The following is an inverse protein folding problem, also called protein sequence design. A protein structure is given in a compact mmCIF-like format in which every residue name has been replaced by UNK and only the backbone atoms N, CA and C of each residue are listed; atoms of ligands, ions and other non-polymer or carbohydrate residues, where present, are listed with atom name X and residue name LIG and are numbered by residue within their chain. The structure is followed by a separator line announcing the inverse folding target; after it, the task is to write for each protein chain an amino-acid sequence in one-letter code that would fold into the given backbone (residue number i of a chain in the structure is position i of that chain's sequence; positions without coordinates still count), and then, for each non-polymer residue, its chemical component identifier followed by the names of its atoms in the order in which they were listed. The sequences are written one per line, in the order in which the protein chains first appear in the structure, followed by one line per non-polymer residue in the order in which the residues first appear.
data_IF_577563092612
#
_entry.id   IF_577563092612
#
_cell.length_a   1.000
_cell.length_b   1.000
_cell.length_c   1.000
_cell.angle_alpha   90.00
_cell.angle_beta   90.00
_cell.angle_gamma   90.00
#
_symmetry.space_group_name_H-M   'P 1'
#
loop_
_entity.id
_entity.type
_entity.pdbx_description
1 polymer ?
#
# COMPACT_ATOMS: atom_id res chain seq x y z
N UNK A 1 -33.07 -25.18 41.90
CA UNK A 1 -32.97 -25.94 41.39
C UNK A 1 -33.01 -25.41 40.01
N UNK A 2 -32.13 -25.05 39.08
CA UNK A 2 -32.20 -25.31 37.86
C UNK A 2 -30.40 -24.56 37.53
N UNK A 3 -30.18 -25.87 36.63
CA UNK A 3 -28.34 -25.78 36.13
C UNK A 3 -28.61 -25.08 34.92
N UNK A 4 -28.16 -23.71 34.90
CA UNK A 4 -27.51 -23.34 33.76
C UNK A 4 -26.62 -24.08 33.28
N UNK A 5 -26.46 -24.46 32.15
CA UNK A 5 -25.23 -24.65 30.95
C UNK A 5 -24.41 -23.81 30.35
N UNK A 6 -22.96 -23.79 30.17
CA UNK A 6 -22.52 -22.55 30.36
C UNK A 6 -21.58 -23.27 29.15
N UNK A 7 -22.46 -23.13 27.61
CA UNK A 7 -21.80 -23.37 26.35
C UNK A 7 -20.61 -22.40 26.16
N UNK A 8 -19.29 -22.99 26.27
CA UNK A 8 -18.11 -22.42 25.61
C UNK A 8 -18.36 -22.16 24.14
N UNK A 9 -17.98 -21.29 23.57
CA UNK A 9 -18.21 -21.61 22.13
C UNK A 9 -16.38 -20.95 21.68
N UNK A 10 -15.74 -21.88 21.46
CA UNK A 10 -14.48 -21.74 20.91
C UNK A 10 -14.21 -21.41 19.34
N UNK A 11 -13.62 -20.31 19.48
CA UNK A 11 -13.56 -19.65 18.23
C UNK A 11 -12.54 -20.52 17.29
N UNK A 12 -13.06 -21.76 16.51
CA UNK A 12 -11.92 -22.04 15.24
C UNK A 12 -11.53 -21.12 14.60
N UNK A 13 -10.35 -21.08 14.76
CA UNK A 13 -9.30 -20.21 13.50
C UNK A 13 -9.31 -21.47 12.28
N UNK A 14 -9.81 -20.95 11.39
CA UNK A 14 -9.43 -21.37 10.04
C UNK A 14 -8.94 -21.12 9.14
N UNK A 15 -7.90 -21.50 9.62
CA UNK A 15 -5.99 -21.29 8.27
C UNK A 15 -7.15 -21.88 6.97
N UNK A 16 -7.39 -21.39 6.15
CA UNK A 16 -8.31 -21.41 4.89
C UNK A 16 -6.62 -21.47 4.13
N UNK A 17 -6.41 -22.44 3.90
CA UNK A 17 -5.00 -22.38 2.39
C UNK A 17 -6.29 -22.55 1.20
N UNK A 18 -6.30 -21.31 0.62
CA UNK A 18 -7.28 -21.67 -0.73
C UNK A 18 -6.35 -22.03 -1.80
N UNK A 19 -6.17 -23.57 -2.12
CA UNK A 19 -5.77 -24.16 -3.54
C UNK A 19 -6.99 -23.87 -3.95
N UNK A 20 -6.94 -23.17 -5.57
CA UNK A 20 -7.50 -22.98 -6.37
C UNK A 20 -8.59 -24.44 -6.61
N UNK A 21 -8.83 -24.67 -6.28
CA UNK A 21 -9.82 -26.41 -7.12
C UNK A 21 -10.80 -25.97 -7.91
N UNK A 22 -10.67 -25.62 -8.88
CA UNK A 22 -12.14 -25.67 -9.60
C UNK A 22 -13.42 -27.00 -9.55
N UNK A 23 -14.60 -26.28 -8.56
CA UNK A 23 -15.53 -27.51 -8.72
C UNK A 23 -16.75 -26.78 -9.67
N UNK A 24 -16.91 -27.69 -10.82
CA UNK A 24 -17.87 -27.62 -11.48
C UNK A 24 -19.38 -27.84 -10.73
N UNK A 25 -20.30 -27.03 -10.62
CA UNK A 25 -21.39 -26.96 -10.57
C UNK A 25 -22.50 -26.29 -11.78
N UNK A 26 -23.07 -27.41 -12.35
CA UNK A 26 -23.72 -26.49 -13.75
C UNK A 26 -25.07 -25.53 -12.98
N UNK A 27 -24.71 -24.37 -13.25
CA UNK A 27 -26.18 -23.84 -13.39
C UNK A 27 -26.12 -22.63 -13.68
N UNK A 28 -26.82 -22.08 -15.23
CA UNK A 28 -26.94 -21.35 -15.99
C UNK A 28 -27.30 -20.14 -15.24
N UNK A 29 -26.98 -19.27 -15.06
CA UNK A 29 -26.07 -17.96 -14.64
C UNK A 29 -25.44 -17.38 -15.43
N UNK A 30 -25.84 -16.53 -16.96
CA UNK A 30 -25.26 -15.85 -17.75
C UNK A 30 -24.28 -14.03 -17.40
N UNK A 31 -24.00 -14.08 -15.58
CA UNK A 31 -23.32 -13.61 -14.58
C UNK A 31 -21.80 -13.94 -15.14
N UNK A 32 -20.57 -13.51 -15.43
CA UNK A 32 -19.34 -14.22 -15.57
C UNK A 32 -18.86 -12.93 -14.36
N UNK A 33 -18.88 -14.11 -13.23
CA UNK A 33 -18.32 -13.89 -11.55
C UNK A 33 -17.08 -12.89 -12.12
N UNK A 34 -17.02 -12.01 -10.84
CA UNK A 34 -15.63 -11.13 -10.25
C UNK A 34 -14.83 -12.00 -9.95
N UNK A 35 -13.57 -11.54 -10.32
CA UNK A 35 -12.08 -12.66 -10.83
C UNK A 35 -11.28 -11.59 -9.30
N UNK A 36 -10.63 -12.12 -8.49
CA UNK A 36 -9.76 -11.88 -7.57
C UNK A 36 -8.59 -12.36 -8.00
N UNK A 37 -7.29 -11.78 -8.06
CA UNK A 37 -5.92 -12.45 -8.19
C UNK A 37 -4.73 -11.84 -7.43
N UNK A 38 -3.90 -11.72 -7.31
CA UNK A 38 -2.78 -11.76 -6.86
C UNK A 38 -1.54 -11.25 -8.06
N UNK A 39 -1.08 -10.33 -7.94
CA UNK A 39 0.14 -10.14 -8.77
C UNK A 39 0.91 -10.59 -8.96
N UNK A 40 1.24 -11.15 -10.37
CA UNK A 40 2.11 -12.10 -11.04
C UNK A 40 1.41 -13.34 -11.27
N UNK A 41 -0.13 -13.06 -10.89
CA UNK A 41 -0.71 -14.29 -11.42
C UNK A 41 -1.65 -14.33 -12.69
N UNK A 42 -1.90 -15.62 -12.94
CA UNK A 42 -2.80 -15.64 -14.56
C UNK A 42 -4.18 -16.35 -14.51
N UNK A 43 -5.09 -16.10 -15.20
CA UNK A 43 -6.39 -16.29 -15.04
C UNK A 43 -6.51 -16.92 -16.34
N UNK A 44 -7.30 -18.09 -17.07
CA UNK A 44 -7.92 -18.01 -18.20
C UNK A 44 -9.55 -17.87 -18.42
N UNK A 45 -9.75 -16.97 -19.28
CA UNK A 45 -11.33 -16.78 -19.62
C UNK A 45 -11.65 -18.31 -19.87
N UNK A 46 -12.76 -19.27 -19.66
CA UNK A 46 -13.36 -19.84 -20.41
C UNK A 46 -13.94 -20.09 -21.71
N UNK A 47 -14.08 -19.17 -21.69
CA UNK A 47 -14.91 -18.70 -23.13
C UNK A 47 -15.10 -17.03 -23.81
N UNK A 48 -15.57 -17.22 -24.61
CA UNK A 48 -15.49 -16.03 -25.57
C UNK A 48 -14.04 -15.62 -26.29
N UNK A 49 -14.20 -14.45 -27.11
CA UNK A 49 -12.84 -13.95 -27.98
C UNK A 49 -13.05 -12.30 -27.48
N UNK A 50 -11.98 -12.01 -28.14
CA UNK A 50 -11.96 -10.29 -28.01
C UNK A 50 -11.80 -9.65 -26.73
N UNK A 51 -11.24 -10.68 -25.82
CA UNK A 51 -11.65 -9.88 -24.23
C UNK A 51 -10.21 -8.45 -23.72
N UNK A 52 -11.10 -7.78 -23.55
CA UNK A 52 -9.79 -6.41 -23.20
C UNK A 52 -10.19 -5.93 -21.92
N UNK A 53 -8.75 -5.32 -21.32
CA UNK A 53 -9.02 -4.99 -20.03
C UNK A 53 -9.19 -3.00 -20.16
N UNK A 54 -9.62 -2.50 -19.11
CA UNK A 54 -9.84 -1.35 -19.44
C UNK A 54 -8.90 -0.17 -18.82
N UNK A 55 -8.26 -1.33 -17.92
CA UNK A 55 -6.31 -0.85 -17.65
C UNK A 55 -5.74 -1.40 -17.74
N UNK A 56 -4.80 -1.19 -18.30
CA UNK A 56 -3.65 -2.59 -18.99
C UNK A 56 -2.62 -2.09 -17.72
N UNK A 57 -2.47 -0.89 -16.76
CA UNK A 57 -1.46 -1.37 -15.90
C UNK A 57 -1.71 -2.17 -14.68
N UNK A 58 -3.10 -2.74 -14.47
CA UNK A 58 -3.13 -3.37 -13.70
C UNK A 58 -3.68 -5.06 -13.98
N UNK A 59 -3.57 -5.25 -15.41
CA UNK A 59 -3.71 -6.54 -15.82
C UNK A 59 -2.98 -6.45 -17.30
N UNK A 60 -2.93 -7.42 -18.26
CA UNK A 60 -2.43 -7.75 -19.74
C UNK A 60 -3.29 -8.79 -19.76
N UNK A 61 -3.91 -8.33 -21.29
CA UNK A 61 -4.44 -9.80 -21.71
C UNK A 61 -3.98 -10.48 -23.49
N UNK A 62 -3.24 -11.58 -23.37
CA UNK A 62 -2.74 -12.04 -24.22
C UNK A 62 -4.46 -13.57 -24.77
N UNK A 63 -4.88 -13.20 -26.31
CA UNK A 63 -5.74 -14.43 -25.84
C UNK A 63 -6.95 -13.79 -25.24
N UNK A 64 -6.88 -15.52 -24.50
CA UNK A 64 -7.79 -15.74 -23.49
C UNK A 64 -7.65 -15.71 -22.03
N UNK A 65 -5.88 -15.17 -21.34
CA UNK A 65 -5.47 -15.07 -20.58
C UNK A 65 -5.54 -13.86 -20.52
N UNK A 66 -5.21 -13.56 -18.69
CA UNK A 66 -5.47 -12.04 -18.23
C UNK A 66 -3.79 -13.05 -17.54
N UNK A 67 -2.87 -11.54 -16.83
CA UNK A 67 -1.75 -11.56 -16.36
C UNK A 67 -2.08 -10.53 -15.39
N UNK A 68 -2.05 -10.75 -14.10
CA UNK A 68 -2.32 -9.67 -13.03
C UNK A 68 -0.76 -9.03 -12.83
N UNK A 69 -1.27 -7.60 -13.29
CA UNK A 69 0.36 -6.99 -13.13
C UNK A 69 0.71 -5.80 -12.08
N UNK A 70 -0.55 -5.00 -11.69
CA UNK A 70 -0.41 -4.08 -10.49
C UNK A 70 -1.31 -4.14 -9.66
N UNK A 71 -1.09 -4.13 -8.26
CA UNK A 71 -2.55 -4.15 -7.47
C UNK A 71 -3.69 -3.06 -7.97
N UNK A 72 -4.90 -3.37 -7.95
CA UNK A 72 -5.80 -2.39 -8.40
C UNK A 72 -7.29 -2.94 -8.88
N UNK A 73 -7.69 -2.37 -9.55
CA UNK A 73 -9.62 -2.84 -10.51
C UNK A 73 -9.00 -2.24 -11.57
N UNK A 74 -9.78 -3.23 -12.46
CA UNK A 74 -10.24 -3.03 -13.70
C UNK A 74 -11.24 -3.90 -14.34
N UNK A 75 -11.58 -3.45 -15.46
CA UNK A 75 -13.18 -4.22 -15.98
C UNK A 75 -12.35 -4.53 -17.10
N UNK A 76 -12.79 -6.27 -16.91
CA UNK A 76 -12.35 -7.21 -18.28
C UNK A 76 -13.82 -7.01 -19.24
N UNK A 77 -13.72 -7.27 -20.41
CA UNK A 77 -15.15 -6.91 -21.39
C UNK A 77 -14.54 -7.76 -23.26
N UNK A 78 -15.57 -8.26 -23.47
CA UNK A 78 -15.74 -8.40 -24.91
C UNK A 78 -16.70 -7.81 -25.44
N UNK A 79 -17.31 -6.91 -25.05
CA UNK A 79 -18.47 -6.22 -25.79
C UNK A 79 -19.71 -6.31 -25.53
N UNK A 80 -19.95 -7.84 -25.15
CA UNK A 80 -21.11 -8.99 -24.61
C UNK A 80 -21.52 -9.04 -23.16
N UNK A 81 -20.17 -9.41 -23.02
CA UNK A 81 -20.08 -9.66 -21.64
C UNK A 81 -18.77 -9.07 -20.23
N UNK A 82 -19.37 -8.78 -19.33
CA UNK A 82 -17.74 -8.04 -18.51
C UNK A 82 -18.09 -8.36 -17.30
N UNK A 83 -16.64 -8.77 -16.22
CA UNK A 83 -16.92 -9.10 -14.77
C UNK A 83 -15.58 -7.83 -14.40
N UNK A 84 -15.76 -7.78 -13.06
CA UNK A 84 -14.93 -6.89 -12.51
C UNK A 84 -13.52 -7.71 -11.85
N UNK A 85 -12.45 -7.65 -12.08
CA UNK A 85 -10.97 -7.85 -11.94
C UNK A 85 -10.55 -6.97 -10.74
N UNK A 86 -9.93 -7.56 -9.93
CA UNK A 86 -9.32 -7.41 -8.30
C UNK A 86 -8.08 -7.82 -8.49
N UNK A 87 -7.21 -7.11 -8.16
CA UNK A 87 -5.37 -7.27 -8.39
C UNK A 87 -5.11 -6.79 -6.59
N UNK A 88 -5.01 -8.36 -6.19
CA UNK A 88 -4.73 -7.88 -4.95
C UNK A 88 -3.04 -8.31 -4.50
N UNK A 89 -2.33 -7.32 -3.64
CA UNK A 89 -0.50 -7.89 -3.29
C UNK A 89 -0.56 -9.05 -3.32
N UNK A 90 0.85 -9.35 -3.58
CA UNK A 90 1.42 -10.54 -3.33
C UNK A 90 2.63 -10.19 -1.49
N UNK A 91 3.01 -8.89 -1.31
CA UNK A 91 3.64 -8.70 -1.02
C UNK A 91 2.74 -7.19 0.40
N UNK A 92 3.32 -7.65 1.22
CA UNK A 92 2.08 -6.75 2.63
C UNK A 92 3.11 -6.52 3.38
N UNK A 93 3.69 -4.92 3.98
CA UNK A 93 4.94 -4.93 4.65
C UNK A 93 3.84 -4.05 6.06
N UNK A 94 3.22 -3.28 5.38
CA UNK A 94 2.02 -2.79 6.53
C UNK A 94 0.92 -2.20 6.13
N UNK A 95 0.21 -1.78 6.96
CA UNK A 95 -1.55 -1.46 6.29
C UNK A 95 -1.80 -0.28 6.01
N UNK A 96 -1.86 -0.30 4.36
CA UNK A 96 -2.14 1.20 3.92
C UNK A 96 -2.48 2.43 5.04
N UNK A 97 -2.17 3.87 4.33
CA UNK A 97 -2.42 4.65 5.87
C UNK A 97 -4.18 5.32 4.95
N UNK A 98 -4.67 5.90 5.90
CA UNK A 98 -5.32 6.75 6.00
C UNK A 98 -5.44 8.28 4.99
N UNK A 99 -6.08 7.56 3.71
CA UNK A 99 -6.14 8.04 2.20
C UNK A 99 -7.60 8.79 1.75
N UNK A 100 -8.26 9.29 2.70
CA UNK A 100 -9.79 9.56 1.93
C UNK A 100 -8.96 11.06 2.50
N UNK A 101 -8.83 12.08 1.47
CA UNK A 101 -8.60 13.31 1.15
C UNK A 101 -9.43 14.42 1.61
N UNK A 102 -9.11 15.66 2.13
CA UNK A 102 -10.18 16.56 2.89
C UNK A 102 -10.98 15.67 4.16
N UNK A 103 -10.47 14.51 4.84
CA UNK A 103 -11.14 13.85 6.02
C UNK A 103 -10.57 15.73 7.37
N UNK A 104 -11.48 15.06 8.17
CA UNK A 104 -10.80 16.05 9.31
C UNK A 104 -10.21 15.01 10.37
N UNK A 105 -9.45 15.93 11.00
CA UNK A 105 -8.80 15.57 12.02
C UNK A 105 -9.59 14.16 12.52
N UNK A 106 -10.51 14.59 13.16
CA UNK A 106 -11.22 13.30 14.16
C UNK A 106 -11.72 12.16 13.21
N UNK A 107 -11.94 12.51 11.71
CA UNK A 107 -12.02 11.52 11.33
C UNK A 107 -11.04 9.88 10.98
N UNK A 108 -9.71 10.62 10.87
CA UNK A 108 -8.36 10.14 10.97
C UNK A 108 -8.23 9.34 12.25
N UNK A 109 -8.49 10.13 13.13
CA UNK A 109 -8.28 9.50 14.76
C UNK A 109 -9.23 8.31 15.04
N UNK A 110 -10.36 8.86 13.96
CA UNK A 110 -11.49 7.50 14.27
C UNK A 110 -11.04 6.07 13.96
N UNK A 111 -10.04 6.25 12.50
CA UNK A 111 -9.55 5.30 11.68
C UNK A 111 -8.53 4.26 12.16
N UNK A 112 -7.61 5.57 13.05
CA UNK A 112 -6.07 5.22 13.87
C UNK A 112 -6.45 4.65 15.23
N UNK A 113 -7.72 4.73 15.65
CA UNK A 113 -8.34 4.03 16.75
C UNK A 113 -7.24 2.83 17.48
N UNK A 114 -6.48 1.97 16.87
CA UNK A 114 -6.26 0.79 16.58
C UNK A 114 -4.11 1.14 17.22
N UNK A 115 -3.64 2.10 16.66
CA UNK A 115 -2.44 2.82 17.21
C UNK A 115 -2.33 3.51 18.01
N UNK A 116 -1.10 3.71 18.52
CA UNK A 116 -0.74 4.76 20.06
C UNK A 116 -0.51 5.95 19.18
N UNK A 117 -1.03 7.06 19.54
CA UNK A 117 -0.58 8.08 19.06
C UNK A 117 0.14 9.08 19.86
N UNK A 118 1.56 9.31 18.95
CA UNK A 118 2.78 9.48 19.89
C UNK A 118 2.57 11.33 19.80
N UNK A 119 2.08 11.88 19.01
CA UNK A 119 1.69 13.52 18.42
C UNK A 119 0.70 14.02 18.06
N UNK A 120 0.10 15.05 18.46
CA UNK A 120 -0.89 15.73 18.07
C UNK A 120 -0.73 16.84 18.12
N UNK A 121 -0.81 18.05 17.03
CA UNK A 121 -0.68 19.50 17.02
C UNK A 121 -1.75 19.91 16.30
N UNK A 122 -1.78 21.37 15.80
CA UNK A 122 -3.13 22.03 14.52
C UNK A 122 -2.91 20.89 13.30
N UNK A 123 -1.65 20.97 12.99
CA UNK A 123 -1.28 20.74 11.85
C UNK A 123 -1.27 19.28 11.29
N UNK A 124 -1.16 17.86 12.14
CA UNK A 124 -0.15 16.78 12.27
C UNK A 124 -0.66 15.85 13.62
N UNK A 125 -0.94 14.65 13.02
CA UNK A 125 -0.87 13.48 13.97
C UNK A 125 -0.06 12.49 13.33
N UNK A 126 0.81 11.76 14.54
CA UNK A 126 2.08 11.06 14.89
C UNK A 126 1.79 9.87 15.25
N UNK A 127 1.77 8.17 14.66
CA UNK A 127 1.03 7.27 15.41
C UNK A 127 2.42 6.19 14.99
N UNK A 128 2.48 5.77 16.98
CA UNK A 128 3.50 4.59 16.17
C UNK A 128 3.08 3.54 15.08
N UNK A 129 3.65 2.72 13.77
CA UNK A 129 3.24 1.98 13.38
C UNK A 129 3.16 0.22 14.07
N UNK A 130 2.78 -0.67 13.24
CA UNK A 130 3.19 -1.88 13.16
C UNK A 130 3.86 -2.63 11.85
N UNK A 131 3.90 -4.06 12.09
CA UNK A 131 4.40 -4.77 10.99
C UNK A 131 5.87 -3.96 10.51
N UNK A 132 5.79 -3.47 9.49
CA UNK A 132 7.21 -2.90 8.85
C UNK A 132 6.76 -1.27 8.72
N UNK A 133 5.63 -1.23 9.17
CA UNK A 133 6.05 0.76 9.37
C UNK A 133 6.46 1.00 10.77
N UNK A 134 7.36 1.63 11.38
CA UNK A 134 8.38 2.26 12.30
C UNK A 134 6.90 3.64 12.91
N UNK A 135 6.57 4.51 12.04
CA UNK A 135 5.23 5.27 12.20
C UNK A 135 4.79 5.93 10.90
N UNK A 136 3.19 6.23 11.18
CA UNK A 136 2.70 6.52 10.80
C UNK A 136 2.20 8.20 10.63
N UNK A 137 2.19 9.06 9.84
CA UNK A 137 2.47 10.38 9.54
C UNK A 137 1.19 11.05 8.76
N UNK A 138 0.27 12.14 9.69
CA UNK A 138 -0.97 12.76 8.97
C UNK A 138 -0.51 13.76 8.85
N UNK A 139 -0.71 15.09 7.77
CA UNK A 139 -0.82 16.17 7.87
C UNK A 139 -2.28 16.85 7.45
N UNK A 140 -2.82 18.24 7.98
CA UNK A 140 -3.61 18.98 8.06
C UNK A 140 -3.42 20.09 7.31
N UNK A 141 -4.22 20.78 6.29
CA UNK A 141 -4.20 21.69 5.73
C UNK A 141 -5.61 22.67 6.11
N UNK A 142 -5.94 23.36 6.56
CA UNK A 142 -7.09 24.27 7.44
C UNK A 142 -8.07 22.96 7.76
N UNK A 143 -7.42 22.41 8.32
CA UNK A 143 -7.83 21.16 9.38
C UNK A 143 -8.31 20.25 8.09
N UNK A 144 -7.91 20.27 7.18
CA UNK A 144 -8.20 18.65 6.31
C UNK A 144 -7.22 17.99 5.41
N UNK A 145 -7.07 16.78 5.64
CA UNK A 145 -5.61 15.51 5.48
C UNK A 145 -5.56 16.02 4.18
N UNK A 146 -4.30 16.37 3.96
CA UNK A 146 -4.03 16.56 2.61
C UNK A 146 -3.05 15.78 2.61
N UNK A 147 -1.64 14.96 3.06
CA UNK A 147 -0.96 14.01 3.10
C UNK A 147 -1.09 12.98 3.92
N UNK A 148 -0.10 11.72 4.31
CA UNK A 148 -0.36 11.09 4.59
C UNK A 148 0.77 9.86 4.71
N UNK A 149 1.57 9.73 5.55
CA UNK A 149 2.89 8.96 5.48
C UNK A 149 2.99 7.63 6.16
N UNK A 150 4.06 7.19 5.66
CA UNK A 150 4.84 5.58 6.52
C UNK A 150 6.20 5.91 6.31
N UNK A 151 6.77 6.06 7.93
CA UNK A 151 8.07 5.80 8.19
C UNK A 151 8.65 4.24 8.31
N UNK A 152 9.34 4.00 7.61
CA UNK A 152 9.95 2.86 7.84
C UNK A 152 11.63 2.40 7.43
N UNK A 153 12.35 2.07 8.23
CA UNK A 153 13.69 1.50 8.42
C UNK A 153 13.70 0.43 7.64
N UNK A 154 12.89 -0.80 7.13
CA UNK A 154 12.94 -1.65 6.77
C UNK A 154 13.02 -1.41 5.32
N UNK A 155 14.15 -1.48 4.42
CA UNK A 155 14.53 -1.51 3.02
C UNK A 155 15.31 -3.01 2.58
N UNK A 156 15.19 -3.75 2.43
CA UNK A 156 14.85 -5.12 2.60
C UNK A 156 14.41 -5.44 0.80
N UNK A 157 14.80 -6.52 0.16
CA UNK A 157 13.92 -6.86 -1.03
C UNK A 157 12.24 -6.84 -1.32
N UNK A 158 11.85 -6.83 -0.28
CA UNK A 158 10.45 -7.30 -0.11
C UNK A 158 9.64 -5.56 -0.50
N UNK A 159 10.58 -4.54 0.09
CA UNK A 159 10.07 -3.43 -0.34
C UNK A 159 9.80 -2.90 -1.70
N UNK A 160 11.30 -3.02 -1.66
CA UNK A 160 11.40 -3.29 -3.75
C UNK A 160 10.17 -3.77 -4.47
N UNK A 161 9.76 -5.22 -4.11
CA UNK A 161 8.83 -5.74 -4.27
C UNK A 161 6.69 -5.22 -4.26
N UNK A 162 7.11 -4.55 -2.92
CA UNK A 162 5.85 -3.55 -2.05
C UNK A 162 5.60 -2.21 -3.07
N UNK A 163 6.87 -1.80 -3.76
CA UNK A 163 6.63 -0.47 -4.75
C UNK A 163 5.88 -0.56 -6.10
N UNK A 164 6.61 -1.77 -6.11
CA UNK A 164 6.70 -2.46 -7.69
C UNK A 164 5.09 -2.82 -8.04
N UNK A 165 4.82 -3.85 -7.17
CA UNK A 165 3.40 -3.93 -7.24
C UNK A 165 2.21 -3.20 -7.27
N UNK A 166 2.19 -1.71 -6.53
CA UNK A 166 1.54 -0.59 -6.25
C UNK A 166 1.56 0.00 -7.07
N UNK A 167 2.86 0.59 -8.06
CA UNK A 167 2.87 2.32 -7.97
C UNK A 167 3.56 2.10 -9.24
N UNK A 168 3.19 2.68 -10.34
CA UNK A 168 3.67 3.13 -11.63
C UNK A 168 4.93 4.47 -11.31
N UNK A 169 6.10 4.33 -11.58
CA UNK A 169 7.10 5.09 -11.78
C UNK A 169 6.88 6.68 -12.66
N UNK A 170 6.80 7.32 -11.81
CA UNK A 170 7.09 8.72 -12.69
C UNK A 170 8.03 9.59 -12.75
N UNK A 171 9.25 9.09 -11.90
CA UNK A 171 10.62 9.72 -12.28
C UNK A 171 11.16 9.81 -10.99
N UNK A 172 12.40 10.37 -10.64
CA UNK A 172 13.09 10.54 -9.36
C UNK A 172 14.04 11.78 -9.73
N UNK A 173 14.81 12.19 -8.15
CA UNK A 173 15.72 13.14 -8.24
C UNK A 173 16.80 12.61 -7.25
N UNK A 174 17.88 12.71 -7.62
CA UNK A 174 19.08 12.51 -7.16
C UNK A 174 19.73 13.36 -5.88
N UNK A 175 19.44 14.40 -6.05
CA UNK A 175 19.69 15.22 -5.06
C UNK A 175 18.97 15.07 -3.91
N UNK A 176 17.82 15.09 -4.18
CA UNK A 176 16.64 14.34 -2.45
C UNK A 176 16.46 13.47 -2.23
N UNK A 177 17.53 12.02 -3.07
CA UNK A 177 17.21 10.60 -3.12
C UNK A 177 15.31 10.24 -3.01
N UNK A 178 14.82 10.87 -4.07
CA UNK A 178 13.10 10.88 -4.09
C UNK A 178 13.05 9.80 -5.10
N UNK A 179 12.22 9.40 -5.30
CA UNK A 179 11.67 8.73 -6.18
C UNK A 179 10.63 8.80 -6.26
N UNK A 180 9.36 8.84 -7.52
CA UNK A 180 7.75 9.53 -7.63
C UNK A 180 7.37 8.49 -8.33
N UNK A 181 5.86 8.32 -7.99
CA UNK A 181 5.27 7.84 -8.31
C UNK A 181 3.69 7.79 -8.32
N UNK A 182 3.10 7.00 -9.24
CA UNK A 182 1.56 7.50 -9.31
C UNK A 182 0.93 5.71 -9.08
N UNK A 183 -0.48 5.95 -8.44
CA UNK A 183 -1.04 4.69 -8.33
C UNK A 183 -1.61 4.40 -9.58
N UNK A 184 -2.05 2.99 -10.21
CA UNK A 184 -3.19 2.35 -10.84
C UNK A 184 -3.81 3.62 -11.77
N UNK A 185 -4.76 4.53 -10.98
CA UNK A 185 -5.52 5.18 -11.55
C UNK A 185 -5.70 6.17 -11.55
N UNK A 186 -3.84 6.44 -11.08
CA UNK A 186 -3.57 8.33 -11.82
C UNK A 186 -3.82 9.54 -10.86
N UNK A 187 -4.02 8.80 -9.83
CA UNK A 187 -5.71 9.68 -8.82
C UNK A 187 -4.44 10.75 -7.36
N UNK A 188 -3.37 10.24 -7.60
CA UNK A 188 -2.95 10.37 -6.04
C UNK A 188 -0.92 10.03 -6.89
N UNK A 189 -0.30 10.95 -6.01
CA UNK A 189 1.23 10.77 -6.17
C UNK A 189 1.44 9.83 -4.90
N UNK A 190 2.66 9.22 -5.03
CA UNK A 190 3.26 8.64 -4.23
C UNK A 190 4.94 8.73 -4.19
N UNK A 191 5.52 9.63 -2.67
CA UNK A 191 6.87 9.95 -2.83
C UNK A 191 7.45 8.78 -2.51
N UNK A 192 8.86 7.60 -2.54
CA UNK A 192 9.64 7.47 -1.25
C UNK A 192 11.01 8.25 -1.45
N UNK A 193 11.11 8.85 -0.58
CA UNK A 193 12.14 9.69 0.04
C UNK A 193 13.16 8.81 1.32
N UNK A 194 14.18 8.81 0.77
CA UNK A 194 15.47 7.87 1.03
C UNK A 194 16.26 9.31 1.78
N UNK A 195 16.39 8.50 3.51
CA UNK A 195 17.43 9.47 4.60
C UNK A 195 18.09 8.61 5.11
N UNK A 196 19.07 9.18 5.77
CA UNK A 196 19.68 8.78 7.07
C UNK A 196 19.44 9.34 8.28
N UNK A 197 19.08 8.48 9.39
CA UNK A 197 19.01 9.36 10.75
C UNK A 197 20.26 8.42 12.34
N UNK A 198 21.02 8.96 12.52
CA UNK A 198 21.97 8.61 13.37
C UNK A 198 22.73 6.95 12.65
N UNK A 199 23.03 7.23 11.52
CA UNK A 199 23.41 6.28 10.37
C UNK A 199 22.49 4.95 10.29
N UNK A 200 21.01 5.29 10.60
CA UNK A 200 20.37 4.54 10.26
C UNK A 200 19.24 4.76 8.95
N UNK A 201 19.18 3.67 7.67
CA UNK A 201 18.77 4.35 6.44
C UNK A 201 17.10 3.86 6.90
N UNK A 202 16.62 5.09 6.38
CA UNK A 202 15.25 5.85 6.58
C UNK A 202 14.77 5.30 5.08
N UNK A 203 12.82 4.96 4.76
CA UNK A 203 12.33 5.65 3.65
C UNK A 203 11.18 5.63 4.14
N UNK A 204 10.67 7.82 3.73
CA UNK A 204 9.36 8.09 3.76
C UNK A 204 8.20 7.85 2.74
N UNK A 205 7.85 7.09 2.83
CA UNK A 205 6.95 7.04 2.01
C UNK A 205 5.67 7.42 2.07
N UNK A 206 5.17 9.09 1.47
CA UNK A 206 4.22 10.18 1.19
C UNK A 206 3.28 9.61 0.22
N UNK A 207 1.97 10.16 0.61
CA UNK A 207 0.71 10.00 -0.12
C UNK A 207 -0.14 11.33 -0.37
N UNK A 208 -0.62 12.00 -1.08
CA UNK A 208 -0.48 13.08 -1.25
C UNK A 208 -1.62 13.18 -2.71
N UNK A 209 -2.79 13.95 -2.90
CA UNK A 209 -3.15 14.23 -4.07
C UNK A 209 -2.55 14.49 -5.03
N UNK A 210 -2.44 14.03 -6.12
CA UNK A 210 -1.76 14.57 -7.83
C UNK A 210 -1.79 16.06 -7.89
N UNK A 211 -2.47 16.87 -7.64
CA UNK A 211 -2.50 18.00 -7.36
C UNK A 211 -1.69 18.99 -6.48
N UNK A 212 -0.96 18.29 -5.89
CA UNK A 212 -0.54 18.57 -4.26
C UNK A 212 0.92 18.38 -4.74
N UNK A 213 1.67 17.50 -5.40
CA UNK A 213 2.72 17.23 -5.47
C UNK A 213 3.83 17.95 -4.94
N UNK A 214 4.22 19.23 -5.47
CA UNK A 214 5.08 20.22 -4.54
C UNK A 214 5.02 20.43 -3.52
N UNK A 215 3.95 20.73 -2.78
CA UNK A 215 3.93 20.95 -1.32
C UNK A 215 3.94 19.63 -0.87
N UNK A 216 3.66 19.08 -1.08
CA UNK A 216 3.92 17.28 -0.77
C UNK A 216 5.29 17.18 -0.22
N UNK A 217 6.44 17.30 -1.07
CA UNK A 217 7.32 16.60 -1.07
C UNK A 217 8.49 17.85 -0.14
N UNK A 218 8.22 19.22 0.12
CA UNK A 218 8.52 20.31 1.05
C UNK A 218 8.14 19.60 2.48
N UNK A 219 6.75 19.28 2.68
CA UNK A 219 5.96 18.71 4.01
C UNK A 219 6.99 17.97 4.23
N UNK A 220 6.95 16.80 3.64
CA UNK A 220 7.68 15.26 3.69
C UNK A 220 9.07 15.55 4.34
N UNK A 221 10.02 16.41 4.05
CA UNK A 221 10.89 17.22 4.79
C UNK A 221 10.74 17.46 6.14
N UNK A 222 9.79 18.83 6.23
CA UNK A 222 9.58 19.12 7.56
C UNK A 222 8.83 18.22 8.71
N UNK A 223 8.42 16.94 8.33
CA UNK A 223 7.70 15.92 8.92
C UNK A 223 8.91 15.24 9.04
N UNK A 224 9.87 15.17 8.58
CA UNK A 224 10.90 14.25 9.09
C UNK A 224 11.88 14.74 10.37
N UNK A 225 12.17 16.06 9.99
CA UNK A 225 12.45 17.10 11.16
C UNK A 225 11.58 16.93 13.04
N UNK A 226 10.74 17.10 12.52
CA UNK A 226 9.59 16.67 14.03
C UNK A 226 10.03 14.94 14.42
N UNK A 227 9.92 14.13 13.77
CA UNK A 227 10.25 12.79 13.76
C UNK A 227 11.22 12.60 14.64
N UNK A 228 12.72 12.77 13.81
CA UNK A 228 13.71 13.18 14.05
C UNK A 228 14.33 12.84 15.39
N UNK A 229 13.89 12.93 16.61
CA UNK A 229 14.01 12.99 17.97
C UNK A 229 13.31 11.60 18.34
N UNK A 230 12.12 11.31 17.82
CA UNK A 230 11.31 10.04 18.40
C UNK A 230 12.04 8.81 17.79
N UNK A 231 12.82 9.18 16.43
CA UNK A 231 13.26 8.07 15.75
C UNK A 231 14.33 7.62 16.23
N UNK A 232 15.12 8.20 17.09
CA UNK A 232 16.82 8.84 17.58
C UNK A 232 16.57 8.46 18.68
N UNK A 233 15.40 8.41 19.55
CA UNK A 233 14.93 7.36 20.98
C UNK A 233 14.89 6.23 20.22
N UNK A 234 13.95 5.48 19.79
CA UNK A 234 13.95 4.19 19.30
C UNK A 234 14.98 3.39 19.02
N UNK A 235 15.82 3.91 17.69
CA UNK A 235 16.79 3.42 17.62
C UNK A 235 18.06 3.36 19.00
N UNK A 236 18.44 4.44 20.17
CA UNK A 236 18.65 4.32 21.31
C UNK A 236 18.21 3.08 22.21
N UNK A 237 17.00 2.57 21.92
CA UNK A 237 16.23 2.13 22.72
C UNK A 237 16.08 0.07 22.06
N UNK A 238 16.35 0.16 20.94
CA UNK A 238 16.52 -0.96 20.26
C UNK A 238 15.03 -1.65 19.81
N UNK A 239 14.15 -0.32 19.66
CA UNK A 239 13.00 -0.35 19.38
C UNK A 239 12.95 -0.73 17.22
N UNK A 240 14.08 -0.20 16.83
CA UNK A 240 14.31 0.38 15.57
C UNK A 240 15.80 -1.00 15.40
N UNK A 241 15.53 -1.59 14.56
CA UNK A 241 16.63 -2.40 14.03
C UNK A 241 17.12 -1.55 12.92
N UNK A 242 18.87 -1.45 13.41
CA UNK A 242 20.25 -0.92 12.29
C UNK A 242 19.83 -1.82 11.12
N UNK A 243 19.68 -1.77 10.23
CA UNK A 243 19.98 -2.00 8.36
C UNK A 243 21.45 -1.62 8.32
N UNK A 244 22.29 -2.03 7.48
CA UNK A 244 22.76 -2.04 7.36
C UNK A 244 23.21 -1.34 5.45
N UNK A 245 22.17 -1.00 5.11
CA UNK A 245 21.59 -0.52 3.77
C UNK A 245 21.71 0.48 3.62
N UNK A 246 22.75 1.11 2.50
CA UNK A 246 23.52 2.26 1.46
C UNK A 246 21.70 3.00 1.08
N UNK A 247 21.31 3.98 1.51
CA UNK A 247 20.31 4.39 1.17
C UNK A 247 20.28 4.57 -0.61
N UNK A 248 21.33 5.50 -0.65
CA UNK A 248 21.58 5.22 -2.37
C UNK A 248 22.09 4.08 -3.09
N UNK A 249 22.12 3.00 -2.76
CA UNK A 249 22.37 1.78 -3.67
C UNK A 249 21.29 0.98 -3.54
N UNK A 250 20.30 1.34 -2.22
CA UNK A 250 18.80 1.10 -2.54
C UNK A 250 17.97 1.55 -3.55
N UNK A 251 18.24 3.15 -3.16
CA UNK A 251 17.47 3.53 -4.17
C UNK A 251 17.81 3.20 -5.97
N UNK A 252 18.76 2.82 -5.90
CA UNK A 252 19.40 2.68 -7.47
C UNK A 252 18.87 0.77 -7.51
N UNK A 253 18.94 0.18 -6.93
CA UNK A 253 18.34 -1.19 -7.12
C UNK A 253 16.82 -1.02 -7.23
N UNK A 254 16.24 -0.08 -6.59
CA UNK A 254 14.88 0.32 -6.69
C UNK A 254 14.43 0.63 -8.41
N UNK A 255 15.39 1.34 -8.51
CA UNK A 255 15.07 2.25 -10.04
C UNK A 255 15.81 1.40 -11.39
N UNK A 256 16.42 0.32 -11.07
CA UNK A 256 17.32 -0.76 -12.11
C UNK A 256 15.81 -1.51 -12.16
N UNK A 257 15.32 -2.18 -10.96
CA UNK A 257 13.91 -3.06 -11.17
C UNK A 257 12.87 -2.54 -11.97
N UNK A 258 12.71 -1.01 -11.63
CA UNK A 258 11.48 -0.65 -12.38
C UNK A 258 11.34 -0.20 -13.58
N UNK A 259 12.52 0.12 -14.20
CA UNK A 259 13.10 -0.02 -15.91
C UNK A 259 12.21 -1.60 -16.57
#
# INVERSE_FOLDING_TARGET
MNKFLKWAVLPTMILGLFTVTSCSSDDDDSGQKNVTMKVGDTYTIKSGSNWSVDNEYVAEITGSTIKATLVGEATVSNGTSSFKLTVDPKTILWKDPYMKWNASKSQVKTAMSKYELLTENDDQLIYNGKDKADYYGYQFQNGKLYSSMVFTSYLEDEFNDFLKERFILIGSNDETLTIYFTDYSMKYIVIAMFTEIEDVPYCIVGYGDASEVNSMAQTMKSEFINLKPYIAESIKNGDIKVGNANVREVKAKILETLK
#
